data_IF_730698905675
#
_entry.id   IF_730698905675
#
_cell.length_a   1.000
_cell.length_b   1.000
_cell.length_c   1.000
_cell.angle_alpha   90.00
_cell.angle_beta   90.00
_cell.angle_gamma   90.00
#
_symmetry.space_group_name_H-M   'P 1'
#
loop_
_entity.id
_entity.type
_entity.pdbx_description
1 polymer ?
#
# COMPACT_ATOMS: atom_id res chain seq x y z
N UNK A 1 2.36 30.77 5.08
CA UNK A 1 1.99 30.09 6.49
C UNK A 1 2.39 28.89 5.45
N UNK A 2 3.60 28.27 5.56
CA UNK A 2 4.14 27.48 5.08
C UNK A 2 4.69 25.83 6.72
N UNK A 3 3.65 25.38 6.58
CA UNK A 3 3.85 24.37 7.49
C UNK A 3 5.21 23.28 6.73
N UNK A 4 6.25 23.26 7.37
CA UNK A 4 7.27 22.96 7.07
C UNK A 4 7.08 21.05 7.25
N UNK A 5 6.15 20.18 7.11
CA UNK A 5 6.10 19.17 7.99
C UNK A 5 7.64 18.33 7.52
N UNK A 6 8.25 18.72 8.56
CA UNK A 6 9.05 17.76 8.93
C UNK A 6 9.33 16.29 8.63
N UNK A 7 9.28 15.93 7.71
CA UNK A 7 9.42 14.25 7.12
C UNK A 7 10.62 13.46 8.05
N UNK A 8 9.98 13.02 8.90
CA UNK A 8 11.06 12.16 9.97
C UNK A 8 11.64 10.81 9.49
N UNK A 9 12.59 10.53 8.92
CA UNK A 9 13.18 9.40 8.58
C UNK A 9 12.67 8.51 9.22
N UNK A 10 11.89 7.21 8.49
CA UNK A 10 10.84 6.20 9.10
C UNK A 10 11.87 5.58 9.30
N UNK A 11 12.08 4.92 11.02
CA UNK A 11 13.08 4.11 11.36
C UNK A 11 12.37 2.99 10.53
N UNK A 12 13.39 1.51 10.55
CA UNK A 12 13.35 0.76 10.25
C UNK A 12 12.49 -0.46 10.96
N UNK A 13 12.61 0.02 12.19
CA UNK A 13 12.08 -1.08 13.38
C UNK A 13 10.51 -0.85 13.00
N UNK A 14 10.35 0.52 12.60
CA UNK A 14 8.61 0.77 12.77
C UNK A 14 7.76 0.19 11.26
N UNK A 15 8.69 -0.07 10.18
CA UNK A 15 8.37 -0.51 8.98
C UNK A 15 7.60 -1.84 9.28
N UNK A 16 6.22 -1.89 9.28
CA UNK A 16 5.21 -3.27 8.95
C UNK A 16 5.92 -4.07 7.35
N UNK A 17 6.14 -5.02 7.57
CA UNK A 17 5.99 -5.95 6.25
C UNK A 17 5.63 -5.24 5.43
N UNK A 18 6.42 -4.73 4.24
CA UNK A 18 6.25 -4.02 2.54
C UNK A 18 4.68 -4.50 2.25
N UNK A 19 4.58 -6.02 2.32
CA UNK A 19 2.85 -6.35 1.76
C UNK A 19 2.05 -5.34 3.09
N UNK A 20 1.91 -5.36 4.06
CA UNK A 20 1.24 -4.98 4.85
C UNK A 20 0.91 -3.38 4.70
N UNK A 21 1.88 -2.48 4.00
CA UNK A 21 2.41 -0.89 4.28
C UNK A 21 1.46 -0.95 2.53
N UNK A 22 1.91 -1.64 1.85
CA UNK A 22 1.28 -2.11 0.58
C UNK A 22 -0.45 -1.79 0.45
N UNK A 23 -0.73 -2.96 1.12
CA UNK A 23 -2.18 -3.40 0.93
C UNK A 23 -3.08 -2.45 1.94
N UNK A 24 -2.71 -1.39 2.88
CA UNK A 24 -3.05 -0.27 3.69
C UNK A 24 -3.19 0.68 2.24
N UNK A 25 -2.22 0.94 1.86
CA UNK A 25 -2.29 2.22 1.02
C UNK A 25 -3.56 1.90 -0.30
N UNK A 26 -3.32 0.68 -0.24
CA UNK A 26 -4.27 0.17 -1.30
C UNK A 26 -5.72 0.11 -0.84
N UNK A 27 -5.96 -0.31 0.11
CA UNK A 27 -7.25 -0.07 0.73
C UNK A 27 -7.73 1.65 0.98
N UNK A 28 -6.74 2.73 1.69
CA UNK A 28 -7.12 3.92 1.45
C UNK A 28 -7.51 4.63 -0.18
N UNK A 29 -6.59 4.11 -0.79
CA UNK A 29 -6.94 4.67 -2.37
C UNK A 29 -8.54 4.10 -2.92
N UNK A 30 -8.81 2.82 -2.55
CA UNK A 30 -9.55 2.23 -2.94
C UNK A 30 -10.79 3.07 -2.52
N UNK A 31 -10.83 2.89 -1.00
CA UNK A 31 -11.93 4.00 -0.70
C UNK A 31 -12.20 5.35 -1.18
N UNK A 32 -11.02 5.85 -2.09
CA UNK A 32 -10.64 7.49 -2.32
C UNK A 32 -11.54 7.41 -3.94
N UNK A 33 -11.25 6.44 -4.59
CA UNK A 33 -11.67 6.28 -5.57
C UNK A 33 -13.08 5.73 -5.79
N UNK A 34 -13.52 4.87 -4.47
CA UNK A 34 -15.36 4.72 -4.87
C UNK A 34 -16.04 6.12 -4.43
N UNK A 35 -15.40 6.93 -3.61
CA UNK A 35 -15.87 8.40 -3.02
C UNK A 35 -15.37 9.37 -4.53
N UNK A 36 -14.86 9.15 -5.42
CA UNK A 36 -14.36 10.37 -6.41
C UNK A 36 -15.31 10.59 -7.63
N UNK A 37 -16.40 9.63 -7.33
CA UNK A 37 -17.37 10.00 -8.63
C UNK A 37 -16.92 9.72 -10.14
N UNK A 38 -15.51 9.05 -10.09
CA UNK A 38 -14.95 8.63 -11.36
C UNK A 38 -15.36 7.72 -12.04
N UNK A 39 -15.26 7.19 -12.89
CA UNK A 39 -15.34 5.97 -13.55
C UNK A 39 -13.98 4.87 -12.83
N UNK A 40 -14.11 3.79 -12.16
CA UNK A 40 -13.02 3.12 -11.72
C UNK A 40 -13.82 1.29 -11.97
N UNK A 41 -12.91 0.95 -12.33
CA UNK A 41 -12.65 -0.96 -12.57
C UNK A 41 -12.21 -0.89 -11.13
N UNK A 42 -12.99 -1.35 -9.77
CA UNK A 42 -12.61 -1.71 -9.00
C UNK A 42 -12.18 -3.66 -8.97
N UNK A 43 -12.80 -4.25 -9.65
CA UNK A 43 -12.62 -5.54 -9.88
C UNK A 43 -11.30 -6.11 -10.50
N UNK A 44 -10.91 -4.75 -11.15
CA UNK A 44 -9.43 -4.94 -11.85
C UNK A 44 -8.64 -4.44 -10.67
N UNK A 45 -8.66 -3.28 -10.08
CA UNK A 45 -8.08 -2.94 -8.80
C UNK A 45 -8.13 -3.95 -7.76
N UNK A 46 -8.60 -4.27 -7.73
CA UNK A 46 -8.54 -5.82 -6.22
C UNK A 46 -7.69 -6.82 -7.26
N UNK A 47 -7.91 -7.48 -7.88
CA UNK A 47 -7.30 -8.33 -8.78
C UNK A 47 -5.84 -8.38 -8.97
N UNK A 48 -5.33 -6.94 -9.58
CA UNK A 48 -4.13 -6.53 -9.12
C UNK A 48 -3.20 -6.77 -7.82
N UNK A 49 -3.78 -5.52 -6.51
CA UNK A 49 -3.65 -5.04 -5.61
C UNK A 49 -2.95 -7.24 -4.86
N UNK A 50 -4.34 -8.17 -5.30
CA UNK A 50 -3.90 -9.37 -4.33
C UNK A 50 -2.65 -10.19 -4.97
N UNK A 51 -2.86 -9.52 -6.70
CA UNK A 51 -1.00 -10.53 -6.95
C UNK A 51 0.16 -9.55 -6.91
N UNK A 52 -0.14 -8.57 -6.51
CA UNK A 52 1.08 -7.89 -5.92
C UNK A 52 1.22 -7.94 -4.70
N UNK A 53 0.73 -8.56 -3.73
CA UNK A 53 0.38 -8.85 -2.39
C UNK A 53 1.15 -10.43 -2.35
N UNK A 54 0.30 -10.86 -2.86
CA UNK A 54 1.52 -12.46 -2.87
C UNK A 54 2.48 -12.65 -3.45
N UNK A 55 3.04 -11.62 -4.23
CA UNK A 55 4.29 -11.49 -4.60
C UNK A 55 5.35 -10.91 -3.45
N UNK A 56 4.39 -9.68 -3.06
CA UNK A 56 5.46 -9.33 -1.66
C UNK A 56 5.76 -10.28 -0.65
N UNK A 57 4.59 -10.99 -0.43
CA UNK A 57 5.14 -12.10 0.37
C UNK A 57 5.87 -13.11 0.40
N UNK A 58 5.60 -13.61 -1.05
CA UNK A 58 6.91 -14.14 -1.14
C UNK A 58 8.17 -13.95 -1.25
N UNK A 59 8.38 -12.65 -1.77
CA UNK A 59 9.58 -12.00 -1.39
C UNK A 59 10.32 -11.54 -0.16
N UNK A 60 9.28 -11.11 0.59
CA UNK A 60 9.32 -11.29 2.17
C UNK A 60 10.07 -12.38 2.84
N UNK A 61 9.16 -13.64 2.74
CA UNK A 61 9.52 -14.72 3.09
C UNK A 61 11.34 -15.33 2.77
N UNK A 62 11.38 -15.32 1.28
CA UNK A 62 12.13 -15.59 0.93
C UNK A 62 13.86 -14.53 1.21
N UNK A 63 13.82 -13.41 1.55
CA UNK A 63 14.93 -12.68 2.47
C UNK A 63 15.04 -12.91 4.05
N UNK A 64 13.95 -14.09 4.84
CA UNK A 64 13.69 -14.34 5.92
C UNK A 64 14.73 -15.50 5.74
N UNK A 65 15.27 -16.23 4.61
CA UNK A 65 15.99 -17.10 4.76
C UNK A 65 17.79 -16.65 4.68
#
# INVERSE_FOLDING_TARGET
MTSESSIKPLSTSDISRPSTGFTQYCMEELERRRNSGEKFDEAAFMEAMELTIARLQTLEDEEQL
#
